data_IF_793707307054
#
_entry.id   IF_793707307054
#
_cell.length_a   1.000
_cell.length_b   1.000
_cell.length_c   1.000
_cell.angle_alpha   90.00
_cell.angle_beta   90.00
_cell.angle_gamma   90.00
#
_symmetry.space_group_name_H-M   'P 1'
#
loop_
_entity.id
_entity.type
_entity.pdbx_description
1 polymer ?
#
# COMPACT_ATOMS: atom_id res chain seq x y z
N UNK A 1 14.30 16.12 14.20
CA UNK A 1 13.37 15.98 13.23
C UNK A 1 12.89 17.09 12.34
N UNK A 2 12.28 16.76 11.22
CA UNK A 2 11.49 17.86 10.54
C UNK A 2 10.21 18.24 10.75
N UNK A 3 9.41 18.98 10.85
CA UNK A 3 8.10 19.83 11.22
C UNK A 3 7.19 18.91 10.71
N UNK A 4 6.08 18.19 11.87
CA UNK A 4 5.16 17.26 11.77
C UNK A 4 3.75 17.83 10.33
N UNK A 5 3.60 16.88 9.59
CA UNK A 5 2.48 17.27 8.25
C UNK A 5 1.19 16.88 9.16
N UNK A 6 0.25 17.85 9.13
CA UNK A 6 -1.02 16.69 9.66
C UNK A 6 -1.73 17.40 8.50
N UNK A 7 -2.72 16.31 8.04
CA UNK A 7 -4.40 16.74 7.18
C UNK A 7 -5.40 16.95 7.59
N UNK A 8 -5.89 18.02 7.20
CA UNK A 8 -7.23 18.42 7.79
C UNK A 8 -8.02 18.42 6.75
N UNK A 9 -9.31 18.17 7.02
CA UNK A 9 -10.47 18.01 5.66
C UNK A 9 -11.68 18.83 6.38
N UNK A 10 -11.86 19.49 5.79
CA UNK A 10 -12.70 20.75 6.06
C UNK A 10 -13.45 21.33 4.68
N UNK A 11 -14.65 21.14 3.97
CA UNK A 11 -15.30 22.00 2.99
C UNK A 11 -15.00 23.49 3.12
N UNK A 12 -15.77 23.99 4.34
CA UNK A 12 -15.94 25.50 4.92
C UNK A 12 -14.07 26.19 4.62
N UNK A 13 -13.66 26.99 3.80
CA UNK A 13 -12.16 27.70 4.00
C UNK A 13 -11.89 28.41 5.23
N UNK A 14 -12.87 28.70 5.64
CA UNK A 14 -12.82 29.42 7.31
C UNK A 14 -12.76 28.68 8.11
N UNK A 15 -12.99 27.02 8.38
CA UNK A 15 -12.90 26.20 9.15
C UNK A 15 -10.78 25.62 8.72
N UNK A 16 -11.31 25.62 7.72
CA UNK A 16 -9.31 25.28 7.49
C UNK A 16 -8.52 26.37 7.62
N UNK A 17 -9.11 27.54 7.73
CA UNK A 17 -7.71 28.38 8.20
C UNK A 17 -7.92 28.41 9.56
N UNK A 18 -8.70 28.75 10.06
CA UNK A 18 -8.80 28.44 11.81
C UNK A 18 -7.96 27.32 12.16
N UNK A 19 -8.26 25.39 11.46
CA UNK A 19 -7.33 24.88 12.26
C UNK A 19 -5.93 24.92 11.52
N UNK A 20 -5.72 25.36 10.66
CA UNK A 20 -4.05 26.50 10.13
C UNK A 20 -3.47 26.68 11.23
N UNK A 21 -4.09 27.77 11.48
CA UNK A 21 -3.55 28.40 12.96
C UNK A 21 -3.63 28.20 14.31
N UNK A 22 -4.42 27.21 14.43
CA UNK A 22 -4.44 26.57 16.10
C UNK A 22 -3.04 25.33 15.78
N UNK A 23 -3.03 24.58 14.76
CA UNK A 23 -2.79 23.53 14.59
C UNK A 23 -0.54 23.79 14.56
N UNK A 24 -0.54 24.91 13.70
CA UNK A 24 0.80 25.80 14.13
C UNK A 24 0.85 26.36 14.96
N UNK A 25 0.60 26.70 15.79
CA UNK A 25 1.04 27.17 17.22
C UNK A 25 1.29 25.94 18.01
N UNK A 26 0.74 24.87 17.28
CA UNK A 26 1.22 23.52 18.30
C UNK A 26 2.73 22.70 17.70
N UNK A 27 2.72 23.75 16.47
CA UNK A 27 4.04 23.16 15.99
C UNK A 27 4.04 22.26 15.01
N UNK A 28 2.81 21.87 14.20
CA UNK A 28 2.38 21.03 13.40
C UNK A 28 2.66 21.91 12.05
N UNK A 29 2.39 21.52 10.99
CA UNK A 29 2.25 21.89 9.15
C UNK A 29 0.79 21.50 8.95
N UNK A 30 0.62 22.48 8.56
CA UNK A 30 -0.74 21.61 7.76
C UNK A 30 -1.39 21.85 6.64
N UNK A 31 -1.66 20.40 5.54
CA UNK A 31 -1.92 20.47 4.93
C UNK A 31 -3.86 20.55 4.90
N UNK A 32 -4.59 21.02 4.31
CA UNK A 32 -5.95 21.42 4.37
C UNK A 32 -6.46 20.92 2.88
N UNK A 33 -6.98 20.27 2.91
CA UNK A 33 -8.27 19.19 2.10
C UNK A 33 -9.73 19.99 2.11
N UNK A 34 -10.59 20.43 0.64
CA UNK A 34 -11.98 20.44 0.93
C UNK A 34 -12.68 19.21 0.84
N UNK A 35 -12.17 17.92 0.70
CA UNK A 35 -13.20 16.96 0.89
C UNK A 35 -11.96 15.78 1.10
N UNK A 36 -12.93 14.41 0.96
CA UNK A 36 -12.32 13.50 1.60
C UNK A 36 -11.74 12.27 0.69
N UNK A 37 -12.39 12.61 -0.72
CA UNK A 37 -11.78 12.33 -2.13
C UNK A 37 -10.30 12.83 -2.04
N UNK A 38 -9.77 13.50 -2.00
CA UNK A 38 -8.20 14.48 -1.57
C UNK A 38 -7.03 13.50 -1.13
N UNK A 39 -7.42 13.03 -0.23
CA UNK A 39 -6.81 12.47 0.80
C UNK A 39 -6.04 11.04 -0.05
N UNK A 40 -6.55 10.26 -0.69
CA UNK A 40 -5.67 9.42 -1.30
C UNK A 40 -4.14 9.68 -2.00
N UNK A 41 -5.00 10.69 -2.64
CA UNK A 41 -3.44 11.30 -3.84
C UNK A 41 -2.58 12.51 -2.65
N UNK A 42 -3.49 13.09 -1.35
CA UNK A 42 -1.97 13.61 -0.76
C UNK A 42 -1.03 12.27 0.44
N UNK A 43 -2.05 11.33 0.47
CA UNK A 43 -1.08 10.40 1.06
C UNK A 43 0.00 9.99 0.53
N UNK A 44 -0.20 9.77 -0.90
CA UNK A 44 0.67 9.00 -1.50
C UNK A 44 2.06 10.17 -2.03
N UNK A 45 1.58 11.50 -2.15
CA UNK A 45 2.83 12.38 -2.20
C UNK A 45 3.67 12.67 -0.91
N UNK A 46 2.73 12.73 0.07
CA UNK A 46 3.24 13.46 1.14
C UNK A 46 3.52 12.50 2.44
N UNK A 47 4.24 12.40 2.96
CA UNK A 47 4.74 11.83 4.41
C UNK A 47 3.44 12.54 5.69
N UNK A 48 2.41 12.21 6.24
CA UNK A 48 1.68 13.02 7.17
C UNK A 48 1.67 11.93 8.08
N UNK A 49 1.36 12.77 9.34
CA UNK A 49 1.62 12.36 11.01
C UNK A 49 0.36 12.40 11.42
N UNK A 50 -1.16 12.74 10.66
CA UNK A 50 -1.97 12.56 11.32
C UNK A 50 -3.47 12.85 10.53
N UNK A 51 -4.53 12.75 10.63
CA UNK A 51 -5.43 13.58 9.92
C UNK A 51 -6.30 13.57 10.92
N UNK A 52 -7.09 14.71 10.34
CA UNK A 52 -8.28 15.77 10.95
C UNK A 52 -9.02 15.75 10.28
N UNK A 53 -10.04 15.34 10.40
CA UNK A 53 -12.03 15.35 9.54
C UNK A 53 -13.04 15.95 10.07
N UNK A 54 -13.62 17.35 9.96
CA UNK A 54 -14.15 17.90 10.16
C UNK A 54 -15.79 17.12 10.01
N UNK A 55 -16.38 17.06 11.12
CA UNK A 55 -17.43 16.33 11.37
C UNK A 55 -19.04 16.50 10.13
N UNK A 56 -18.74 18.13 9.77
CA UNK A 56 -20.14 18.20 8.74
C UNK A 56 -19.42 17.58 7.43
N UNK A 57 -18.14 18.00 7.17
CA UNK A 57 -17.59 17.22 5.77
C UNK A 57 -17.45 15.63 5.90
N UNK A 58 -17.77 14.87 6.80
CA UNK A 58 -17.65 13.48 6.64
C UNK A 58 -18.99 13.23 6.63
N UNK A 59 -19.97 13.97 6.98
CA UNK A 59 -21.29 13.72 6.79
C UNK A 59 -21.85 14.45 5.06
N UNK A 60 -21.21 15.23 4.78
CA UNK A 60 -21.57 15.23 3.16
C UNK A 60 -20.65 14.35 2.31
N UNK A 61 -19.88 13.55 2.44
CA UNK A 61 -19.18 13.16 1.66
C UNK A 61 -19.91 11.37 1.39
N UNK A 62 -19.56 11.57 -0.12
CA UNK A 62 -20.00 10.92 -1.05
C UNK A 62 -19.83 9.02 -0.08
N UNK A 63 -20.42 7.90 -0.35
CA UNK A 63 -20.15 6.68 -0.08
C UNK A 63 -19.11 5.81 -0.54
N UNK A 64 -18.42 6.41 -1.68
CA UNK A 64 -17.59 6.10 -2.41
C UNK A 64 -16.16 6.70 -1.73
N UNK A 65 -15.99 8.15 -1.50
CA UNK A 65 -15.36 8.80 -0.62
C UNK A 65 -15.00 8.32 0.45
N UNK A 66 -16.08 7.65 1.37
CA UNK A 66 -15.63 7.60 2.58
C UNK A 66 -15.87 6.10 3.25
N UNK A 67 -15.07 5.21 1.87
CA UNK A 67 -14.70 3.85 1.97
C UNK A 67 -13.61 4.05 1.42
N UNK A 68 -13.15 4.64 0.09
CA UNK A 68 -11.77 5.16 0.17
C UNK A 68 -11.03 5.34 1.30
N UNK A 69 -11.31 6.39 1.22
CA UNK A 69 -10.36 7.34 2.90
C UNK A 69 -10.58 6.49 4.59
N UNK A 70 -12.08 5.53 4.43
CA UNK A 70 -11.78 4.73 5.69
C UNK A 70 -10.67 3.64 5.47
N UNK A 71 -10.37 2.94 4.66
CA UNK A 71 -8.99 2.54 4.68
C UNK A 71 -7.76 2.82 5.09
N UNK A 72 -7.85 3.91 4.40
CA UNK A 72 -6.53 4.49 4.66
C UNK A 72 -6.39 5.43 5.98
N UNK A 73 -7.10 5.80 6.96
CA UNK A 73 -7.29 6.60 8.07
C UNK A 73 -6.99 5.79 8.87
N UNK A 74 -7.28 4.23 9.14
CA UNK A 74 -6.90 3.17 9.94
C UNK A 74 -5.51 3.28 9.94
N UNK A 75 -4.77 3.73 9.49
CA UNK A 75 -3.32 3.36 9.56
C UNK A 75 -2.61 4.85 10.26
N UNK A 76 -3.45 5.86 10.29
CA UNK A 76 -2.88 7.34 10.64
C UNK A 76 -3.45 7.59 12.01
N UNK A 77 -2.56 8.00 13.29
CA UNK A 77 -3.25 9.27 14.11
C UNK A 77 -4.79 9.86 13.78
N UNK A 78 -5.86 9.41 14.07
CA UNK A 78 -7.22 9.96 13.47
C UNK A 78 -7.93 10.22 14.34
N UNK A 79 -8.24 11.90 14.12
CA UNK A 79 -9.60 12.27 14.65
C UNK A 79 -10.73 13.30 13.90
N UNK A 80 -12.24 13.17 14.43
CA UNK A 80 -12.83 13.81 14.05
C UNK A 80 -13.08 14.99 15.10
N UNK A 81 -13.10 16.05 14.42
CA UNK A 81 -13.63 17.38 14.80
C UNK A 81 -14.86 18.23 14.29
N UNK A 82 -15.29 18.78 15.58
CA UNK A 82 -16.49 20.15 14.75
C UNK A 82 -15.99 21.42 15.93
N UNK A 83 -16.91 22.50 14.94
CA UNK A 83 -16.71 23.39 15.37
C UNK A 83 -17.71 24.14 16.13
N UNK A 84 -17.94 24.59 17.60
CA UNK A 84 -18.92 25.19 18.13
C UNK A 84 -18.68 26.85 18.27
N UNK A 85 -19.28 27.94 17.66
CA UNK A 85 -18.94 29.17 17.89
C UNK A 85 -17.38 29.23 17.47
N UNK A 86 -16.41 29.65 18.31
CA UNK A 86 -14.83 29.88 18.06
C UNK A 86 -14.66 28.52 18.52
N UNK A 87 -14.73 27.45 19.41
CA UNK A 87 -14.19 26.64 19.49
C UNK A 87 -14.07 25.41 19.13
N UNK A 88 -13.03 24.68 19.00
CA UNK A 88 -12.91 23.55 18.16
C UNK A 88 -12.89 22.51 19.38
N UNK A 89 -14.03 21.22 18.94
CA UNK A 89 -13.88 20.35 20.01
C UNK A 89 -13.53 19.19 18.87
N UNK A 90 -12.62 18.51 19.46
CA UNK A 90 -11.87 17.13 18.83
C UNK A 90 -13.01 16.03 19.45
N UNK A 91 -13.55 14.59 18.35
CA UNK A 91 -13.85 13.97 18.87
C UNK A 91 -12.97 12.74 18.53
N UNK A 92 -13.12 11.78 19.62
CA UNK A 92 -12.25 10.81 19.37
C UNK A 92 -11.97 9.90 20.63
N UNK A 93 -10.60 9.47 20.85
CA UNK A 93 -9.75 9.29 21.57
C UNK A 93 -9.05 10.47 22.05
N UNK A 94 -8.70 10.94 21.69
CA UNK A 94 -8.25 12.62 21.83
C UNK A 94 -9.35 13.48 22.41
N UNK A 95 -9.25 14.21 22.97
CA UNK A 95 -10.24 15.21 23.75
C UNK A 95 -9.72 16.62 23.50
N UNK A 96 -8.98 16.80 22.99
CA UNK A 96 -8.50 17.92 22.58
C UNK A 96 -7.14 17.75 21.26
N UNK A 97 -6.58 19.09 20.82
CA UNK A 97 -5.89 19.34 19.89
C UNK A 97 -4.89 18.73 20.16
N UNK A 98 -3.91 19.67 21.47
CA UNK A 98 -2.80 19.28 21.83
C UNK A 98 -2.44 17.91 22.58
N UNK A 99 -3.53 17.30 22.52
CA UNK A 99 -2.86 15.78 23.04
C UNK A 99 -3.09 14.87 21.32
N UNK A 100 -4.08 15.30 20.22
CA UNK A 100 -3.81 14.79 18.53
C UNK A 100 -2.40 15.45 18.37
N UNK A 101 -2.18 16.30 18.55
CA UNK A 101 -0.25 16.62 18.46
C UNK A 101 0.52 16.14 18.76
N UNK A 102 0.69 15.51 20.22
CA UNK A 102 1.52 15.04 20.49
C UNK A 102 1.58 13.53 20.25
N UNK A 103 0.15 12.83 19.72
CA UNK A 103 0.11 11.82 19.09
C UNK A 103 0.71 11.85 17.87
N UNK A 104 0.43 12.95 16.95
CA UNK A 104 0.94 13.25 15.57
C UNK A 104 2.54 12.88 15.76
N UNK A 105 3.18 14.32 16.93
CA UNK A 105 4.96 13.81 17.00
C UNK A 105 5.42 12.30 17.60
N UNK A 106 4.49 11.73 17.92
CA UNK A 106 4.70 10.40 18.33
C UNK A 106 4.54 9.40 16.91
N UNK A 107 4.12 10.07 16.10
CA UNK A 107 3.61 8.90 15.10
C UNK A 107 4.49 9.01 14.19
N UNK A 108 5.57 7.83 13.54
CA UNK A 108 6.11 7.73 12.57
C UNK A 108 5.32 7.52 11.27
N UNK A 109 5.46 8.32 10.53
CA UNK A 109 4.57 8.21 9.39
C UNK A 109 5.16 7.37 8.09
N UNK A 110 4.04 6.61 7.82
CA UNK A 110 4.34 5.34 6.73
C UNK A 110 4.02 6.03 5.70
N UNK A 111 4.73 5.86 4.39
CA UNK A 111 4.55 6.65 3.25
C UNK A 111 3.19 5.32 2.52
N UNK A 112 1.86 5.85 2.06
CA UNK A 112 1.41 4.97 1.60
C UNK A 112 1.96 4.84 0.25
N UNK A 113 2.63 3.39 -0.01
CA UNK A 113 2.93 3.64 -1.40
C UNK A 113 2.08 3.96 -2.36
N UNK A 114 2.83 4.48 -3.02
CA UNK A 114 2.37 5.20 -4.64
C UNK A 114 1.81 4.14 -5.19
N UNK A 115 1.97 3.05 -5.22
CA UNK A 115 1.13 2.00 -6.26
C UNK A 115 1.14 0.53 -5.64
N UNK A 116 -0.43 0.38 -6.06
CA UNK A 116 -1.10 -0.39 -4.86
C UNK A 116 0.00 -2.16 -5.41
N UNK A 117 0.00 -2.78 -4.42
CA UNK A 117 0.43 -4.50 -4.99
C UNK A 117 -0.29 -5.51 -5.04
N UNK A 118 -0.73 -6.37 -5.87
CA UNK A 118 -1.33 -7.08 -6.38
C UNK A 118 -0.83 -8.57 -5.83
N UNK A 119 -1.41 -9.34 -4.89
CA UNK A 119 -0.64 -10.52 -4.55
C UNK A 119 -1.00 -11.41 -5.63
N UNK A 120 -0.03 -11.65 -6.43
CA UNK A 120 0.17 -12.37 -7.50
C UNK A 120 1.42 -13.81 -7.19
N UNK A 121 0.84 -15.01 -7.85
CA UNK A 121 2.15 -16.11 -7.33
C UNK A 121 2.55 -16.09 -8.70
N UNK A 122 3.74 -15.22 -9.47
CA UNK A 122 4.16 -15.55 -10.66
C UNK A 122 5.09 -16.32 -10.54
N UNK A 123 5.50 -16.97 -11.45
CA UNK A 123 7.17 -17.84 -11.48
C UNK A 123 7.86 -17.15 -12.27
N UNK A 124 9.03 -17.52 -11.54
CA UNK A 124 9.96 -16.06 -11.87
C UNK A 124 11.79 -16.61 -11.90
N UNK A 125 12.51 -16.33 -12.89
CA UNK A 125 14.04 -16.64 -12.61
C UNK A 125 14.51 -15.63 -11.69
N UNK A 126 15.27 -15.66 -10.82
CA UNK A 126 16.01 -14.68 -10.30
C UNK A 126 17.53 -14.55 -10.09
N UNK A 127 18.15 -14.19 -10.71
CA UNK A 127 19.47 -13.64 -10.97
C UNK A 127 20.22 -12.98 -10.42
N UNK A 128 21.95 -12.99 -9.98
CA UNK A 128 22.54 -11.70 -9.75
C UNK A 128 23.24 -11.12 -11.22
N UNK A 129 23.57 -11.60 -12.01
CA UNK A 129 23.89 -11.93 -13.29
C UNK A 129 22.43 -11.35 -14.10
N UNK A 130 23.01 -10.12 -15.65
CA UNK A 130 22.04 -10.50 -16.64
C UNK A 130 21.87 -11.50 -17.54
N UNK A 131 22.92 -12.57 -17.49
CA UNK A 131 22.98 -13.84 -18.60
C UNK A 131 22.22 -15.07 -17.27
N UNK A 132 21.90 -14.94 -16.31
CA UNK A 132 21.24 -15.74 -15.41
C UNK A 132 21.92 -16.70 -15.15
N UNK A 133 23.23 -16.94 -15.21
CA UNK A 133 24.07 -18.35 -14.69
C UNK A 133 23.80 -18.64 -13.82
N UNK A 134 23.50 -17.95 -12.81
CA UNK A 134 22.95 -18.09 -11.30
C UNK A 134 21.64 -18.00 -11.03
N UNK A 135 20.77 -18.13 -11.63
CA UNK A 135 19.74 -18.64 -11.62
C UNK A 135 18.66 -19.42 -10.63
N UNK A 136 17.94 -18.92 -9.33
CA UNK A 136 16.68 -19.28 -9.11
C UNK A 136 15.76 -19.34 -9.72
N UNK A 137 14.94 -20.77 -9.61
CA UNK A 137 13.54 -20.80 -9.74
C UNK A 137 12.57 -19.89 -8.68
N UNK A 138 11.77 -19.14 -8.41
CA UNK A 138 11.42 -18.55 -7.47
C UNK A 138 9.71 -18.19 -7.84
N UNK A 139 9.08 -17.44 -7.15
CA UNK A 139 7.60 -17.22 -7.21
C UNK A 139 7.50 -15.89 -6.56
N UNK A 140 6.67 -14.63 -7.17
CA UNK A 140 6.33 -13.90 -6.33
C UNK A 140 5.12 -13.89 -5.28
N UNK A 141 4.84 -13.09 -4.50
CA UNK A 141 4.31 -13.11 -3.78
C UNK A 141 3.14 -12.16 -4.07
N UNK A 142 3.58 -10.96 -4.15
CA UNK A 142 3.17 -9.84 -4.41
C UNK A 142 3.64 -8.71 -5.33
N UNK A 143 3.13 -8.37 -6.30
CA UNK A 143 3.70 -7.39 -7.40
C UNK A 143 2.95 -5.82 -7.48
N UNK A 144 3.72 -5.10 -8.11
CA UNK A 144 3.30 -3.64 -8.20
C UNK A 144 4.19 -3.26 -9.49
N UNK A 145 3.80 -1.50 -10.00
CA UNK A 145 4.61 -1.31 -11.50
C UNK A 145 6.06 -1.44 -10.98
N UNK A 146 6.37 -0.74 -9.95
CA UNK A 146 7.61 -0.24 -9.17
C UNK A 146 9.02 -1.29 -8.54
N UNK A 147 7.65 -2.66 -8.40
CA UNK A 147 9.02 -3.74 -7.97
C UNK A 147 7.81 -5.09 -7.14
N UNK A 148 8.26 -5.87 -6.93
CA UNK A 148 7.65 -6.66 -6.33
C UNK A 148 8.34 -7.64 -5.23
N UNK A 149 8.05 -8.17 -4.27
CA UNK A 149 8.55 -9.71 -3.41
C UNK A 149 8.49 -10.70 -4.08
N UNK A 150 9.66 -11.22 -3.64
CA UNK A 150 10.34 -12.61 -4.36
C UNK A 150 10.09 -13.51 -3.77
N UNK A 151 9.47 -14.20 -3.12
CA UNK A 151 10.51 -15.58 -2.28
C UNK A 151 11.73 -16.32 -2.44
N UNK A 152 12.21 -16.18 -1.94
CA UNK A 152 13.89 -16.80 -1.73
C UNK A 152 14.28 -17.14 -0.60
N UNK A 153 15.01 -18.30 -1.04
CA UNK A 153 16.20 -18.69 0.84
C UNK A 153 17.23 -18.59 0.18
N UNK A 154 18.14 -17.85 -0.35
CA UNK A 154 19.25 -17.35 -0.64
C UNK A 154 19.20 -15.99 -0.04
N UNK A 155 20.51 -15.99 0.25
CA UNK A 155 21.33 -14.84 1.17
C UNK A 155 21.55 -13.74 -0.06
N UNK A 156 20.82 -12.55 0.10
CA UNK A 156 20.58 -11.12 -1.14
C UNK A 156 21.04 -9.95 -0.02
N UNK A 157 22.36 -9.52 -0.34
CA UNK A 157 22.43 -8.10 0.27
C UNK A 157 21.31 -6.97 -0.51
N UNK A 158 21.18 -6.04 0.79
CA UNK A 158 20.05 -4.87 0.42
C UNK A 158 20.89 -4.19 -0.04
N UNK A 159 20.50 -2.87 -0.94
CA UNK A 159 21.43 -2.37 -2.29
C UNK A 159 21.84 -2.93 -3.48
N UNK A 160 21.55 -4.45 -3.48
CA UNK A 160 22.34 -5.31 -4.75
C UNK A 160 21.15 -4.95 -5.97
N UNK A 161 21.74 -4.97 -6.93
CA UNK A 161 21.25 -4.84 -8.30
C UNK A 161 21.27 -6.64 -8.73
N UNK A 162 19.74 -6.73 -8.93
CA UNK A 162 19.33 -8.39 -9.47
C UNK A 162 18.33 -8.37 -10.77
N UNK A 163 18.10 -9.37 -11.22
CA UNK A 163 17.63 -9.12 -12.47
C UNK A 163 16.60 -10.52 -12.20
N UNK A 164 15.35 -10.44 -13.16
CA UNK A 164 14.24 -11.10 -12.97
C UNK A 164 13.72 -11.03 -14.61
N UNK A 165 13.39 -12.54 -14.39
CA UNK A 165 12.79 -13.14 -15.75
C UNK A 165 11.32 -13.74 -15.50
N UNK A 166 10.37 -13.41 -15.93
CA UNK A 166 8.77 -13.78 -15.49
C UNK A 166 9.06 -15.19 -16.28
N UNK A 167 8.37 -16.16 -15.89
CA UNK A 167 8.19 -17.58 -16.83
C UNK A 167 7.01 -16.79 -18.16
N UNK A 168 7.36 -17.18 -19.12
CA UNK A 168 6.17 -17.21 -20.44
C UNK A 168 6.60 -15.40 -20.55
N UNK A 169 7.39 -14.50 -20.37
CA UNK A 169 8.17 -13.55 -20.99
C UNK A 169 10.24 -13.48 -21.77
N UNK A 170 10.28 -12.95 -21.97
CA UNK A 170 11.82 -13.08 -22.46
C UNK A 170 12.34 -11.53 -21.55
N UNK A 171 12.04 -10.61 -21.52
CA UNK A 171 12.30 -9.51 -21.22
C UNK A 171 12.95 -9.60 -19.62
N UNK A 172 14.35 -9.30 -19.57
CA UNK A 172 15.08 -9.38 -18.50
C UNK A 172 14.75 -7.88 -17.84
N UNK A 173 14.86 -7.84 -16.58
CA UNK A 173 14.10 -6.97 -15.61
C UNK A 173 15.02 -6.97 -14.13
N UNK A 174 15.73 -5.69 -14.22
CA UNK A 174 16.51 -5.11 -13.58
C UNK A 174 15.71 -4.46 -12.16
N UNK A 175 16.29 -4.59 -11.16
CA UNK A 175 16.28 -4.08 -9.64
C UNK A 175 17.23 -4.31 -8.71
N UNK A 176 17.00 -3.17 -7.57
CA UNK A 176 17.53 -3.19 -6.28
C UNK A 176 16.95 -3.97 -5.55
N UNK A 177 17.63 -4.56 -4.77
CA UNK A 177 17.11 -5.37 -3.51
C UNK A 177 16.95 -4.22 -1.98
N UNK A 178 15.68 -4.07 -1.65
CA UNK A 178 15.48 -3.14 -1.01
C UNK A 178 14.86 -3.73 0.46
N UNK A 179 14.88 -4.75 0.52
CA UNK A 179 14.44 -5.37 1.41
C UNK A 179 14.80 -6.99 1.60
N UNK A 180 15.12 -7.65 3.08
CA UNK A 180 15.80 -9.34 2.72
C UNK A 180 14.96 -10.23 4.10
N UNK A 181 14.74 -11.14 4.15
CA UNK A 181 14.03 -11.74 4.99
C UNK A 181 14.97 -13.13 5.28
N UNK A 182 15.99 -13.89 5.40
CA UNK A 182 16.38 -14.86 6.05
C UNK A 182 15.42 -16.08 6.46
N UNK A 183 15.68 -17.15 5.43
CA UNK A 183 14.85 -18.49 6.32
C UNK A 183 14.67 -18.52 8.03
N UNK A 184 14.01 -19.36 8.33
CA UNK A 184 14.11 -19.62 9.57
C UNK A 184 13.46 -18.33 10.92
N UNK A 185 13.29 -17.17 10.28
CA UNK A 185 12.55 -16.32 11.00
C UNK A 185 10.82 -16.32 11.08
N UNK A 186 10.41 -17.53 12.22
CA UNK A 186 9.10 -17.98 12.15
C UNK A 186 7.63 -17.14 12.64
N UNK A 187 8.07 -15.52 11.99
CA UNK A 187 7.24 -14.82 11.93
C UNK A 187 6.54 -14.02 10.60
N UNK A 188 7.75 -14.22 9.73
CA UNK A 188 7.75 -13.81 8.19
C UNK A 188 7.95 -14.63 7.18
N UNK A 189 7.72 -14.55 5.91
CA UNK A 189 7.86 -15.03 4.98
C UNK A 189 9.45 -14.81 4.04
N UNK A 190 10.22 -15.77 4.06
CA UNK A 190 11.69 -15.52 3.55
C UNK A 190 11.39 -14.93 2.16
N UNK A 191 12.55 -13.86 2.11
CA UNK A 191 13.02 -13.46 0.36
C UNK A 191 13.24 -12.59 0.36
N UNK A 192 12.81 -11.77 -0.87
CA UNK A 192 13.48 -10.70 -1.56
C UNK A 192 12.41 -9.01 -1.45
N UNK A 193 12.29 -7.99 -1.58
CA UNK A 193 11.74 -7.08 -1.62
C UNK A 193 12.59 -6.26 -2.77
N UNK A 194 12.27 -6.16 -4.15
CA UNK A 194 12.86 -5.68 -5.19
C UNK A 194 12.07 -4.05 -6.15
N UNK A 195 12.99 -3.56 -5.62
CA UNK A 195 12.08 -2.19 -6.39
C UNK A 195 12.95 -2.57 -7.74
N UNK A 196 11.92 -2.08 -9.11
CA UNK A 196 12.63 -2.36 -10.45
C UNK A 196 13.59 -1.06 -10.59
N UNK A 197 14.52 -1.16 -11.61
CA UNK A 197 14.85 0.48 -12.03
C UNK A 197 14.52 0.83 -13.13
N UNK A 198 13.63 -0.11 -13.67
CA UNK A 198 12.70 0.60 -14.89
C UNK A 198 10.97 0.09 -14.43
N UNK A 199 10.15 0.55 -14.92
CA UNK A 199 8.53 0.46 -14.04
C UNK A 199 8.56 -0.75 -15.17
N UNK A 200 7.81 -1.75 -14.76
CA UNK A 200 7.51 -3.32 -14.99
C UNK A 200 6.09 -2.86 -15.62
N UNK A 201 5.56 -3.90 -16.71
CA UNK A 201 4.56 -3.62 -17.65
C UNK A 201 2.94 -4.44 -16.70
N UNK A 202 3.82 -5.54 -15.98
CA UNK A 202 2.76 -6.46 -15.43
C UNK A 202 2.39 -5.95 -14.39
N UNK A 203 2.20 -4.80 -13.75
CA UNK A 203 1.35 -4.24 -12.67
C UNK A 203 -0.07 -3.68 -13.82
N UNK A 204 0.02 -3.41 -14.73
CA UNK A 204 -1.01 -2.62 -15.67
C UNK A 204 -2.53 -3.84 -16.46
N UNK A 205 -2.02 -5.07 -16.22
CA UNK A 205 -3.64 -6.26 -16.77
C UNK A 205 -4.48 -5.80 -15.23
N UNK A 206 -4.79 -5.11 -15.20
CA UNK A 206 -6.81 -5.05 -14.59
C UNK A 206 -7.45 -5.78 -16.00
N UNK A 207 -7.68 -7.47 -15.41
CA UNK A 207 -9.11 -7.11 -16.00
C UNK A 207 -9.61 -8.56 -14.72
N UNK A 208 -10.97 -7.68 -14.05
CA UNK A 208 -11.15 -7.77 -13.66
C UNK A 208 -11.72 -9.89 -13.22
N UNK A 209 -11.11 -11.03 -13.43
CA UNK A 209 -11.85 -11.88 -13.71
C UNK A 209 -12.77 -12.09 -12.24
N UNK A 210 -14.48 -11.79 -12.77
CA UNK A 210 -14.94 -11.76 -11.55
C UNK A 210 -14.77 -13.47 -11.35
N UNK A 211 -15.08 -13.49 -9.85
CA UNK A 211 -14.79 -15.40 -9.36
C UNK A 211 -16.56 -15.58 -9.82
N UNK A 212 -17.64 -15.37 -10.31
CA UNK A 212 -18.49 -15.53 -10.77
C UNK A 212 -18.11 -16.04 -12.11
N UNK A 213 -17.59 -15.88 -13.12
CA UNK A 213 -16.74 -16.49 -14.27
C UNK A 213 -16.18 -18.01 -14.73
N UNK A 214 -15.67 -18.38 -12.89
CA UNK A 214 -15.41 -19.36 -12.95
C UNK A 214 -16.11 -20.92 -12.24
N UNK A 215 -17.12 -20.28 -11.82
CA UNK A 215 -18.12 -20.98 -12.16
C UNK A 215 -19.32 -21.38 -12.81
N UNK A 216 -18.99 -21.02 -13.94
CA UNK A 216 -19.98 -20.64 -15.27
C UNK A 216 -18.88 -21.60 -16.52
N UNK A 217 -17.90 -21.84 -16.41
CA UNK A 217 -17.14 -22.70 -17.03
C UNK A 217 -18.12 -24.24 -17.24
N UNK A 218 -17.78 -25.14 -18.17
CA UNK A 218 -18.52 -26.22 -18.42
C UNK A 218 -17.32 -26.94 -18.13
N UNK A 219 -18.09 -28.24 -16.85
CA UNK A 219 -16.60 -28.97 -16.82
C UNK A 219 -16.35 -29.69 -17.73
N UNK A 220 -15.18 -29.83 -17.69
CA UNK A 220 -14.20 -30.36 -18.89
C UNK A 220 -14.27 -31.86 -19.26
N UNK A 221 -14.14 -32.24 -19.86
CA UNK A 221 -15.30 -33.78 -20.01
C UNK A 221 -13.97 -34.57 -19.25
N UNK A 222 -14.66 -35.28 -18.87
CA UNK A 222 -13.45 -36.57 -17.72
C UNK A 222 -12.88 -37.35 -18.89
N UNK A 223 -11.39 -37.61 -18.34
CA UNK A 223 -11.17 -38.68 -19.40
C UNK A 223 -11.93 -40.21 -19.53
N UNK A 224 -11.77 -41.17 -20.43
CA UNK A 224 -12.57 -42.44 -20.06
C UNK A 224 -11.69 -43.62 -19.45
N UNK A 225 -12.33 -44.16 -18.63
CA UNK A 225 -11.46 -44.95 -17.48
C UNK A 225 -10.69 -45.17 -18.30
N UNK A 226 -9.20 -45.39 -17.54
CA UNK A 226 -8.23 -46.34 -18.23
C UNK A 226 -8.61 -47.61 -17.92
N UNK A 227 -8.95 -48.75 -18.25
CA UNK A 227 -8.97 -50.03 -18.07
C UNK A 227 -7.46 -50.47 -17.39
N UNK A 228 -7.65 -51.21 -16.34
CA UNK A 228 -6.31 -51.25 -15.81
C UNK A 228 -6.36 -52.91 -16.27
N UNK A 229 -5.32 -52.94 -17.23
CA UNK A 229 -4.87 -54.42 -17.74
C UNK A 229 -4.10 -54.96 -16.57
N UNK A 230 -4.93 -56.14 -15.73
CA UNK A 230 -4.39 -56.91 -14.88
C UNK A 230 -3.30 -58.17 -16.67
N UNK A 231 -2.40 -57.96 -15.83
CA UNK A 231 -1.51 -59.27 -16.25
C UNK A 231 -1.73 -60.52 -15.71
N UNK A 232 -1.68 -61.50 -16.53
CA UNK A 232 -1.53 -62.93 -15.86
C UNK A 232 -0.17 -62.97 -14.87
#
# INVERSE_FOLDING_TARGET
MGPVTCVVIANHPGVRTAMEAALASLGLQVRALSGLGELPATLKDTPVGGILLELATAIKASQQEKEAANELMRFYPFARFRVVGEEVRVLGQEKSLEAFARQCGQFTPRGVRRESRVNRNLAVYLARGSEFEDAEEAITINVSRGGCFVYSIREWKIGSVVWLRFLGDQVAISGTVCYWHAWGNNKVMPGIGIKFIVPSPFAETETVVDQESLSKMPAAPMPPPTHIVTMP
#
